data_IF_016973934679
#
_entry.id   IF_016973934679
#
_cell.length_a   1.000
_cell.length_b   1.000
_cell.length_c   1.000
_cell.angle_alpha   90.00
_cell.angle_beta   90.00
_cell.angle_gamma   90.00
#
_symmetry.space_group_name_H-M   'P 1'
#
loop_
_entity.id
_entity.type
_entity.pdbx_description
1 polymer ?
#
# COMPACT_ATOMS: atom_id res chain seq x y z
N UNK A 1 2.73 -24.17 13.38
CA UNK A 1 2.15 -23.67 11.93
C UNK A 1 1.63 -22.81 11.87
N UNK A 2 1.72 -21.74 11.45
CA UNK A 2 1.05 -20.62 11.56
C UNK A 2 0.06 -20.42 10.24
N UNK A 3 -0.99 -20.63 9.98
CA UNK A 3 -2.04 -20.41 8.63
C UNK A 3 -1.59 -19.08 8.35
N UNK A 4 -1.29 -19.69 6.74
CA UNK A 4 -0.90 -18.40 6.52
C UNK A 4 -2.43 -17.96 5.85
N UNK A 5 -2.45 -16.31 6.46
CA UNK A 5 -4.11 -15.68 6.02
C UNK A 5 -4.27 -15.92 4.57
N UNK A 6 -5.58 -16.45 4.77
CA UNK A 6 -6.24 -16.12 2.73
C UNK A 6 -6.03 -14.22 2.56
N UNK A 7 -5.36 -14.25 1.19
CA UNK A 7 -5.60 -13.32 0.60
C UNK A 7 -7.17 -13.19 0.24
N UNK A 8 -8.78 -12.70 0.80
CA UNK A 8 -9.95 -12.60 0.52
C UNK A 8 -9.79 -11.80 -1.33
N UNK A 9 -10.40 -12.32 -2.41
CA UNK A 9 -10.73 -11.49 -3.69
C UNK A 9 -12.00 -10.79 -3.25
N UNK A 10 -11.28 -9.46 -2.38
CA UNK A 10 -12.01 -8.28 -2.18
C UNK A 10 -12.11 -7.16 -2.86
N UNK A 11 -13.29 -7.24 -3.77
CA UNK A 11 -13.81 -6.06 -4.85
C UNK A 11 -13.96 -4.80 -4.16
N UNK A 12 -13.10 -5.00 -2.57
CA UNK A 12 -13.66 -3.56 -1.72
C UNK A 12 -12.22 -2.66 -1.53
N UNK A 13 -12.59 -1.50 -2.55
CA UNK A 13 -11.66 -0.23 -2.98
C UNK A 13 -10.78 -0.07 -1.52
N UNK A 14 -10.22 -0.58 -0.57
CA UNK A 14 -9.33 0.18 0.72
C UNK A 14 -8.83 1.11 -0.09
N UNK A 15 -8.74 2.51 0.68
CA UNK A 15 -8.42 3.85 0.14
C UNK A 15 -7.47 3.99 1.36
N UNK A 16 -6.16 4.34 0.96
CA UNK A 16 -4.90 4.88 1.74
C UNK A 16 -5.19 6.34 1.88
N UNK A 17 -5.70 6.64 0.97
CA UNK A 17 -6.33 8.40 0.78
C UNK A 17 -6.73 8.82 1.81
N UNK A 18 -6.07 9.77 3.39
CA UNK A 18 -6.70 10.31 3.89
C UNK A 18 -7.44 11.27 3.53
N UNK A 19 -7.39 11.91 2.37
CA UNK A 19 -8.64 12.55 1.73
C UNK A 19 -10.04 12.20 0.72
N UNK A 20 -10.19 11.83 0.75
CA UNK A 20 -12.22 11.50 0.25
C UNK A 20 -11.61 12.59 -0.78
N UNK A 21 -11.18 11.99 -1.76
CA UNK A 21 -11.37 12.49 -3.54
C UNK A 21 -12.65 12.38 -3.69
N UNK A 22 -13.14 14.06 -4.30
CA UNK A 22 -14.80 13.88 -4.32
C UNK A 22 -15.15 13.31 -5.94
N UNK A 23 -13.84 12.75 -6.55
CA UNK A 23 -13.72 12.35 -7.42
C UNK A 23 -14.03 9.85 -7.82
N UNK A 24 -14.41 10.23 -6.25
CA UNK A 24 -14.24 8.14 -5.91
C UNK A 24 -16.26 8.00 -6.62
N UNK A 25 -16.59 8.71 -7.22
CA UNK A 25 -17.62 8.68 -8.18
C UNK A 25 -17.45 8.19 -9.16
N UNK A 26 -16.67 7.87 -9.78
CA UNK A 26 -16.14 7.35 -10.93
C UNK A 26 -16.13 8.40 -12.22
N UNK A 27 -15.26 8.35 -13.32
CA UNK A 27 -15.23 8.58 -14.29
C UNK A 27 -16.90 8.77 -15.20
N UNK A 28 -17.36 9.65 -15.68
CA UNK A 28 -18.19 9.33 -16.70
C UNK A 28 -18.43 10.14 -17.87
N UNK A 29 -18.89 9.56 -18.76
CA UNK A 29 -18.67 9.94 -20.35
C UNK A 29 -18.57 11.67 -20.44
N UNK A 30 -19.11 12.27 -19.20
CA UNK A 30 -18.53 13.97 -19.48
C UNK A 30 -17.54 14.59 -18.65
N UNK A 31 -16.77 13.88 -17.64
CA UNK A 31 -15.77 13.76 -17.54
C UNK A 31 -14.63 14.36 -18.84
N UNK A 32 -13.97 15.34 -18.28
CA UNK A 32 -12.99 16.24 -19.36
C UNK A 32 -11.99 16.29 -18.13
N UNK A 33 -10.60 15.54 -18.90
CA UNK A 33 -9.25 15.39 -17.99
C UNK A 33 -8.22 16.57 -18.86
N UNK A 34 -7.97 17.47 -18.17
CA UNK A 34 -7.03 18.56 -18.59
C UNK A 34 -5.57 18.41 -17.60
N UNK A 35 -4.29 18.82 -18.79
CA UNK A 35 -3.01 19.08 -17.95
C UNK A 35 -3.13 20.08 -17.25
N UNK A 36 -2.68 20.03 -15.90
CA UNK A 36 -2.28 21.12 -15.01
C UNK A 36 -1.43 21.14 -15.08
N UNK A 37 -0.73 22.63 -15.20
CA UNK A 37 0.77 23.64 -14.42
C UNK A 37 0.91 23.25 -13.30
N UNK A 38 -0.23 22.99 -12.21
CA UNK A 38 -0.14 23.10 -11.18
C UNK A 38 0.93 21.87 -10.36
N UNK A 39 1.61 22.26 -9.76
CA UNK A 39 2.70 21.23 -9.38
C UNK A 39 2.10 21.48 -7.47
N UNK A 40 2.06 20.38 -6.80
CA UNK A 40 1.84 20.15 -5.73
C UNK A 40 2.69 19.38 -4.79
N UNK A 41 3.43 20.21 -3.83
CA UNK A 41 4.33 19.33 -3.48
C UNK A 41 4.34 18.86 -1.55
N UNK A 42 3.07 19.05 -1.28
CA UNK A 42 2.49 18.41 -0.06
C UNK A 42 2.59 16.68 0.02
N UNK A 43 3.52 16.28 0.55
CA UNK A 43 3.44 14.80 0.93
C UNK A 43 2.14 14.60 1.92
N UNK A 44 1.51 13.47 0.98
CA UNK A 44 0.12 12.90 1.35
C UNK A 44 0.10 11.92 2.40
N UNK A 45 1.80 11.41 2.96
CA UNK A 45 1.60 10.43 3.80
C UNK A 45 1.50 10.38 5.23
N UNK A 46 1.05 9.70 5.62
CA UNK A 46 1.15 9.66 7.51
C UNK A 46 1.96 8.19 7.77
N UNK A 47 3.53 8.96 7.96
CA UNK A 47 4.33 7.61 8.16
C UNK A 47 4.16 7.12 9.24
N UNK A 48 4.20 5.70 9.27
CA UNK A 48 4.36 5.36 10.85
C UNK A 48 5.44 4.62 10.93
N UNK A 49 6.22 4.38 12.73
CA UNK A 49 7.29 4.14 12.39
C UNK A 49 7.49 2.55 12.71
N UNK A 50 9.11 1.55 12.21
CA UNK A 50 9.06 0.52 12.48
C UNK A 50 8.97 -0.09 13.92
N UNK A 51 9.33 0.63 14.32
CA UNK A 51 9.29 0.12 16.01
C UNK A 51 7.25 0.07 16.32
N UNK A 52 6.62 0.71 15.64
CA UNK A 52 5.36 0.63 15.75
C UNK A 52 4.34 -0.54 15.31
N UNK A 53 5.01 -1.06 14.37
CA UNK A 53 4.90 -1.67 12.95
C UNK A 53 5.73 -3.27 13.63
N UNK A 54 6.59 -3.48 14.25
CA UNK A 54 7.07 -4.81 14.73
C UNK A 54 6.87 -4.85 16.01
N UNK A 55 6.45 -3.90 16.85
CA UNK A 55 5.56 -4.21 18.51
C UNK A 55 4.10 -5.35 18.06
N UNK A 56 3.25 -4.94 17.24
CA UNK A 56 2.32 -5.58 16.42
C UNK A 56 0.84 -5.05 17.58
N UNK A 57 1.56 -3.64 17.90
CA UNK A 57 0.04 -3.05 18.75
C UNK A 57 -0.74 -2.23 17.90
N UNK A 58 -0.27 -1.89 16.56
CA UNK A 58 -1.52 -1.58 15.25
C UNK A 58 -2.62 -2.22 15.15
N UNK A 59 -3.79 -1.36 14.64
CA UNK A 59 -4.97 -2.71 14.46
C UNK A 59 -4.71 -3.25 13.12
N UNK A 60 -4.42 -3.89 13.04
CA UNK A 60 -4.72 -4.79 11.91
C UNK A 60 -6.03 -4.27 10.61
N UNK A 61 -6.88 -3.96 11.04
CA UNK A 61 -7.69 -3.18 10.39
C UNK A 61 -7.59 -2.49 9.22
N UNK A 62 -6.65 -1.32 9.72
CA UNK A 62 -6.42 0.01 9.31
C UNK A 62 -4.92 -0.49 8.39
N UNK A 63 -4.94 0.59 7.40
CA UNK A 63 -4.11 0.66 5.93
C UNK A 63 -2.73 1.81 7.27
N UNK A 64 -1.57 1.45 6.74
CA UNK A 64 -0.27 2.51 7.17
C UNK A 64 0.24 2.26 6.24
N UNK A 65 1.17 3.86 6.34
CA UNK A 65 2.10 4.36 5.17
C UNK A 65 3.49 4.21 5.90
N UNK A 66 4.78 3.46 5.54
CA UNK A 66 5.79 3.57 5.74
C UNK A 66 6.78 3.91 4.74
N UNK A 67 7.99 4.37 4.99
CA UNK A 67 9.09 4.70 4.30
C UNK A 67 10.48 4.42 4.88
N UNK A 68 10.99 3.88 4.26
CA UNK A 68 12.34 3.41 4.61
C UNK A 68 13.56 3.38 3.55
N UNK A 69 14.83 3.02 3.47
CA UNK A 69 15.96 2.74 2.66
C UNK A 69 15.51 1.04 2.27
N UNK A 70 15.64 0.40 1.56
CA UNK A 70 15.57 -1.06 1.04
C UNK A 70 16.85 -1.27 1.28
N UNK A 71 17.23 -2.54 1.77
CA UNK A 71 18.77 -3.04 2.49
C UNK A 71 18.80 -4.74 1.58
N UNK A 72 17.91 -4.82 1.07
CA UNK A 72 17.61 -6.20 0.44
C UNK A 72 16.57 -6.82 -0.01
N UNK A 73 16.62 -7.14 -1.35
CA UNK A 73 15.96 -7.12 -2.45
C UNK A 73 15.74 -8.62 -2.96
N UNK A 74 14.38 -9.48 -2.96
CA UNK A 74 14.92 -10.83 -3.16
C UNK A 74 14.61 -11.01 -4.72
N UNK A 75 14.42 -12.30 -5.35
CA UNK A 75 13.75 -12.72 -6.76
C UNK A 75 12.34 -12.29 -6.97
N UNK A 76 11.85 -12.04 -8.12
CA UNK A 76 10.54 -12.20 -7.86
C UNK A 76 9.99 -13.63 -8.26
N UNK A 77 9.00 -14.04 -7.36
CA UNK A 77 8.46 -15.91 -7.39
C UNK A 77 7.25 -15.59 -7.70
N UNK A 78 7.31 -16.75 -8.41
CA UNK A 78 5.51 -17.23 -9.30
C UNK A 78 4.45 -17.70 -8.23
N UNK A 79 3.54 -17.42 -7.06
CA UNK A 79 2.99 -18.05 -6.54
C UNK A 79 1.70 -18.62 -7.17
N UNK A 80 1.38 -19.62 -6.37
CA UNK A 80 -0.04 -20.16 -7.10
C UNK A 80 -0.85 -19.54 -5.88
N UNK A 81 -2.27 -18.87 -5.95
CA UNK A 81 -3.11 -18.61 -5.22
C UNK A 81 -4.26 -19.74 -4.47
N UNK A 82 -4.76 -19.52 -3.74
CA UNK A 82 -6.39 -20.24 -4.31
C UNK A 82 -7.47 -19.38 -4.50
N UNK A 83 -8.15 -20.53 -5.57
CA UNK A 83 -8.71 -20.79 -6.51
C UNK A 83 -7.96 -20.34 -8.14
N UNK A 84 -7.00 -21.15 -7.97
CA UNK A 84 -5.79 -20.90 -9.70
C UNK A 84 -5.15 -20.05 -10.03
N UNK A 85 -5.44 -19.29 -9.65
CA UNK A 85 -4.81 -17.33 -10.12
C UNK A 85 -3.26 -17.71 -9.28
N UNK A 86 -2.71 -17.57 -10.52
CA UNK A 86 -1.03 -17.13 -10.43
C UNK A 86 -0.68 -15.57 -10.04
N UNK A 87 -0.36 -15.45 -9.08
CA UNK A 87 0.76 -13.66 -8.85
C UNK A 87 2.64 -13.95 -8.75
N UNK A 88 3.14 -12.88 -8.78
CA UNK A 88 4.11 -12.52 -8.71
C UNK A 88 4.24 -11.81 -7.37
N UNK A 89 5.23 -12.82 -6.38
CA UNK A 89 5.27 -12.01 -5.37
C UNK A 89 6.82 -11.76 -5.10
N UNK A 90 7.53 -10.40 -4.54
CA UNK A 90 8.50 -10.27 -4.23
C UNK A 90 8.70 -9.92 -2.81
N UNK A 91 10.07 -10.52 -2.09
CA UNK A 91 10.14 -9.87 -0.73
C UNK A 91 11.54 -8.88 -0.74
N UNK A 92 11.27 -7.76 0.09
CA UNK A 92 12.60 -6.77 0.32
C UNK A 92 12.39 -6.71 1.73
N UNK A 93 13.48 -6.21 2.00
CA UNK A 93 13.97 -5.95 3.79
C UNK A 93 13.93 -4.25 3.56
N UNK A 94 12.93 -3.29 4.21
CA UNK A 94 13.20 -2.35 4.80
C UNK A 94 14.36 -1.35 5.95
N UNK A 95 14.84 -0.71 5.72
CA UNK A 95 15.48 -0.06 7.46
C UNK A 95 14.66 1.43 7.69
N UNK A 96 14.09 1.63 8.31
CA UNK A 96 13.93 3.31 8.80
C UNK A 96 15.16 4.04 9.03
N UNK A 97 15.01 4.83 7.94
CA UNK A 97 15.85 6.19 8.45
C UNK A 97 15.72 6.93 9.49
N UNK A 98 16.47 6.88 10.50
CA UNK A 98 16.15 8.22 11.39
C UNK A 98 16.56 9.52 10.92
N UNK A 99 15.67 10.18 10.07
CA UNK A 99 16.09 11.67 9.92
C UNK A 99 16.70 12.26 11.41
N UNK A 100 17.71 13.17 11.35
CA UNK A 100 17.89 13.44 12.95
C UNK A 100 17.13 14.47 13.02
#
# INVERSE_FOLDING_TARGET
MALHPEFPDYSYWWSLSNHRSYLENGFNQNTVITRSNHVNDELYLNLTDFQSVLSGTLDENFLIDVLGQVMDCGDVENIQCTGGKQRKKLEFTLKQHQDQ
#
